data_IF_902156550850
#
_entry.id   IF_902156550850
#
_cell.length_a   1.000
_cell.length_b   1.000
_cell.length_c   1.000
_cell.angle_alpha   90.00
_cell.angle_beta   90.00
_cell.angle_gamma   90.00
#
_symmetry.space_group_name_H-M   'P 1'
#
loop_
_entity.id
_entity.type
_entity.pdbx_description
1 polymer ?
#
# COMPACT_ATOMS: atom_id res chain seq x y z
N UNK A 1 5.06 -18.59 -8.42
CA UNK A 1 4.93 -17.28 -8.32
C UNK A 1 6.00 -16.58 -8.86
N UNK A 2 6.15 -15.88 -10.26
CA UNK A 2 6.92 -14.66 -11.27
C UNK A 2 6.37 -13.64 -10.22
N UNK A 3 7.37 -13.16 -9.59
CA UNK A 3 7.04 -11.54 -9.52
C UNK A 3 7.04 -10.91 -10.03
N UNK A 4 7.20 -9.81 -10.83
CA UNK A 4 7.35 -8.34 -11.65
C UNK A 4 7.43 -7.68 -11.04
N UNK A 5 8.47 -6.61 -11.11
CA UNK A 5 8.07 -5.23 -10.58
C UNK A 5 7.61 -4.71 -11.41
N UNK A 6 6.55 -4.09 -11.15
CA UNK A 6 5.42 -2.94 -11.73
C UNK A 6 6.09 -1.61 -11.43
N UNK A 7 6.80 -1.06 -10.59
CA UNK A 7 7.56 -0.24 -10.58
C UNK A 7 8.53 0.06 -9.20
N UNK A 8 9.26 0.95 -9.71
CA UNK A 8 10.38 0.70 -8.21
C UNK A 8 10.38 2.55 -8.27
N UNK A 9 10.33 3.45 -6.83
CA UNK A 9 10.02 4.70 -6.87
C UNK A 9 11.57 5.11 -6.24
N UNK A 10 11.77 5.77 -7.32
CA UNK A 10 12.76 7.04 -7.37
C UNK A 10 11.51 8.13 -7.64
N UNK A 11 11.68 9.44 -6.82
CA UNK A 11 10.28 10.46 -7.23
C UNK A 11 10.96 11.56 -8.34
N UNK A 12 11.06 10.73 -9.58
CA UNK A 12 11.28 11.04 -10.66
C UNK A 12 10.67 10.29 -11.88
N UNK A 13 9.37 10.67 -12.18
CA UNK A 13 8.76 10.19 -13.43
C UNK A 13 8.43 8.69 -13.55
N UNK A 14 7.21 8.35 -13.04
CA UNK A 14 6.33 7.02 -13.81
C UNK A 14 5.61 7.24 -14.63
N UNK A 15 6.76 6.19 -15.36
CA UNK A 15 6.35 5.98 -17.40
C UNK A 15 5.17 5.69 -17.26
N UNK A 16 3.60 6.72 -16.90
CA UNK A 16 2.16 6.28 -17.38
C UNK A 16 1.99 4.84 -17.91
N UNK A 17 2.86 5.08 -19.32
CA UNK A 17 2.72 3.81 -20.61
C UNK A 17 3.01 2.30 -20.23
N UNK A 18 3.62 2.15 -18.91
CA UNK A 18 4.00 0.73 -18.46
C UNK A 18 3.31 0.55 -17.34
N UNK A 19 1.84 1.01 -16.81
CA UNK A 19 0.65 1.18 -15.88
C UNK A 19 -0.57 0.49 -16.60
N UNK A 20 -0.92 0.92 -17.85
CA UNK A 20 -1.83 0.74 -18.94
C UNK A 20 -2.26 -0.92 -18.58
N UNK A 21 -0.84 -1.87 -19.23
CA UNK A 21 -1.45 -3.24 -18.92
C UNK A 21 -1.70 -3.74 -17.52
N UNK A 22 -2.31 -3.25 -16.48
CA UNK A 22 -2.77 -3.39 -15.35
C UNK A 22 -3.91 -2.77 -15.01
N UNK A 23 -4.62 -2.78 -16.07
CA UNK A 23 -5.88 -2.62 -15.98
C UNK A 23 -6.75 -3.20 -16.18
N UNK A 24 -6.54 -4.13 -15.01
CA UNK A 24 -7.42 -5.03 -14.82
C UNK A 24 -7.62 -5.81 -13.38
N UNK A 25 -8.01 -6.87 -13.37
CA UNK A 25 -8.46 -7.82 -11.90
C UNK A 25 -6.69 -8.61 -11.78
N UNK A 26 -6.61 -8.69 -10.29
CA UNK A 26 -5.39 -8.91 -9.82
C UNK A 26 -4.54 -8.70 -8.38
N UNK A 27 -3.80 -9.37 -8.23
CA UNK A 27 -3.31 -8.82 -6.72
C UNK A 27 -1.35 -8.19 -6.78
N UNK A 28 -1.26 -7.49 -5.81
CA UNK A 28 -0.26 -6.26 -5.78
C UNK A 28 0.29 -6.47 -5.05
N UNK A 29 1.42 -5.82 -4.59
CA UNK A 29 2.29 -6.19 -2.86
C UNK A 29 3.30 -4.36 -3.37
N UNK A 30 3.11 -4.18 -2.09
CA UNK A 30 4.17 -2.49 -2.02
C UNK A 30 5.44 -3.78 -1.12
N UNK A 31 6.77 -3.34 -1.48
CA UNK A 31 7.67 -4.02 -1.21
C UNK A 31 8.66 -2.46 -0.51
N UNK A 32 9.70 -2.21 0.21
CA UNK A 32 10.44 -1.51 0.42
C UNK A 32 11.40 -2.12 1.48
N UNK A 33 12.71 -1.23 1.59
CA UNK A 33 13.66 -1.66 2.45
C UNK A 33 13.50 -0.64 3.96
N UNK A 34 13.80 -1.34 4.79
CA UNK A 34 13.72 -0.75 5.65
C UNK A 34 15.14 -0.25 6.47
N UNK A 35 14.91 0.32 7.90
CA UNK A 35 16.13 0.95 8.39
C UNK A 35 17.56 0.14 8.44
N UNK A 36 17.18 -1.11 8.39
CA UNK A 36 18.46 -2.29 8.17
C UNK A 36 19.16 -2.47 7.01
N UNK A 37 18.40 -1.75 6.19
CA UNK A 37 18.62 -2.31 4.75
C UNK A 37 18.12 -3.71 4.10
N UNK A 38 16.88 -3.74 4.59
CA UNK A 38 16.69 -5.51 4.23
C UNK A 38 15.10 -4.79 3.91
N UNK A 39 14.87 -5.59 2.35
CA UNK A 39 14.02 -5.78 1.56
C UNK A 39 12.98 -6.38 2.49
N UNK A 40 11.66 -5.66 2.97
CA UNK A 40 10.44 -6.08 3.43
C UNK A 40 8.85 -5.59 2.64
N UNK A 41 8.08 -7.13 2.68
CA UNK A 41 6.87 -6.54 1.88
C UNK A 41 5.87 -6.10 3.07
N UNK A 42 5.38 -5.01 2.62
CA UNK A 42 4.65 -4.10 3.72
C UNK A 42 3.38 -3.93 3.57
N UNK A 43 2.60 -4.59 2.30
CA UNK A 43 1.64 -4.93 1.93
C UNK A 43 1.30 -5.99 0.80
N UNK A 44 0.32 -6.40 0.65
CA UNK A 44 -0.43 -6.96 -0.45
C UNK A 44 -1.92 -7.14 -0.39
N UNK A 45 -2.52 -6.65 -1.97
CA UNK A 45 -3.80 -5.87 -1.81
C UNK A 45 -4.26 -6.73 -3.15
N UNK A 46 -5.40 -7.94 -3.08
CA UNK A 46 -6.09 -7.89 -4.68
C UNK A 46 -7.32 -7.11 -5.02
N UNK A 47 -7.25 -6.61 -6.26
CA UNK A 47 -8.41 -5.71 -7.02
C UNK A 47 -8.89 -5.99 -7.77
N UNK A 48 -10.15 -5.64 -8.51
CA UNK A 48 -10.68 -5.60 -10.00
C UNK A 48 -9.97 -4.55 -10.96
N UNK A 49 -9.18 -4.04 -10.80
CA UNK A 49 -7.97 -2.89 -11.55
C UNK A 49 -6.83 -2.24 -10.69
N UNK A 50 -5.60 -3.35 -11.19
CA UNK A 50 -4.28 -3.10 -10.18
C UNK A 50 -3.93 -1.41 -10.76
N UNK A 51 -4.16 -1.05 -11.93
CA UNK A 51 -3.92 0.06 -12.40
C UNK A 51 -4.14 1.55 -11.38
N UNK A 52 -5.77 1.07 -11.18
CA UNK A 52 -6.17 2.75 -10.59
C UNK A 52 -5.95 2.90 -8.91
N UNK A 53 -5.61 1.11 -8.14
CA UNK A 53 -5.19 1.43 -6.87
C UNK A 53 -3.83 1.66 -6.59
N UNK A 54 -2.68 1.53 -7.49
CA UNK A 54 -1.46 1.53 -7.51
C UNK A 54 -1.24 3.52 -8.04
N UNK A 55 -2.17 3.92 -9.31
CA UNK A 55 -1.80 5.11 -9.55
C UNK A 55 -2.48 6.22 -7.86
N UNK A 56 -3.73 6.08 -7.12
CA UNK A 56 -3.99 6.35 -5.69
C UNK A 56 -3.06 6.31 -5.20
N UNK A 57 -2.27 4.91 -4.49
CA UNK A 57 -1.15 4.75 -3.73
C UNK A 57 0.01 5.86 -4.05
N UNK A 58 0.33 6.23 -5.23
CA UNK A 58 1.57 6.85 -5.87
C UNK A 58 1.20 8.51 -5.48
N UNK A 59 -0.06 8.52 -5.91
CA UNK A 59 -0.90 10.10 -5.73
C UNK A 59 -0.39 10.45 -4.22
N UNK A 60 -0.47 9.57 -3.01
CA UNK A 60 -0.29 9.93 -1.88
C UNK A 60 1.06 9.84 -1.63
N UNK A 61 1.94 8.66 -1.97
CA UNK A 61 3.61 9.11 -1.85
C UNK A 61 3.85 10.03 -1.95
N UNK A 62 3.64 10.29 -3.67
CA UNK A 62 4.09 11.75 -4.27
C UNK A 62 3.65 13.10 -3.23
N UNK A 63 2.75 12.83 -2.71
CA UNK A 63 2.40 14.23 -1.94
C UNK A 63 2.73 14.37 -0.28
N UNK A 64 3.33 15.39 -0.03
CA UNK A 64 3.87 15.61 1.34
C UNK A 64 2.86 16.36 2.01
N UNK A 65 2.39 15.40 3.14
CA UNK A 65 1.46 15.84 4.11
C UNK A 65 1.94 17.29 4.86
N UNK A 66 0.94 18.33 5.47
CA UNK A 66 1.40 19.05 6.02
C UNK A 66 2.52 19.12 7.42
N UNK A 67 2.54 20.15 7.59
CA UNK A 67 3.69 19.81 8.62
C UNK A 67 3.08 19.75 9.96
N UNK A 68 1.90 20.34 10.48
CA UNK A 68 1.09 19.84 11.21
C UNK A 68 0.79 18.92 11.44
N UNK A 69 0.23 17.87 10.71
CA UNK A 69 0.13 16.59 10.67
C UNK A 69 1.10 15.49 10.96
N UNK A 70 2.32 16.10 10.91
CA UNK A 70 3.16 15.51 11.39
C UNK A 70 3.80 15.68 12.76
N UNK A 71 3.46 16.49 13.07
CA UNK A 71 3.69 16.88 15.06
C UNK A 71 2.57 15.97 15.67
N UNK A 72 2.07 15.16 15.32
CA UNK A 72 0.86 14.46 15.76
C UNK A 72 1.63 13.24 16.22
N UNK A 73 1.29 12.62 17.65
CA UNK A 73 2.21 11.82 18.14
C UNK A 73 1.46 10.37 18.59
N UNK A 74 0.01 11.09 18.53
CA UNK A 74 -0.56 9.31 18.68
C UNK A 74 -0.62 8.58 17.99
N UNK A 75 -0.55 7.30 17.93
CA UNK A 75 -0.37 5.89 17.14
C UNK A 75 -1.71 4.82 17.73
N UNK A 76 -2.25 4.33 16.19
CA UNK A 76 -3.05 2.94 16.74
C UNK A 76 -1.80 1.80 15.81
N UNK A 77 -2.71 0.89 16.46
CA UNK A 77 -2.36 -0.55 15.14
C UNK A 77 -2.83 -0.50 14.26
N UNK A 78 -2.28 -0.64 13.26
CA UNK A 78 -3.29 -1.11 11.92
C UNK A 78 -3.90 -2.16 12.48
N UNK A 79 -5.07 -2.24 11.46
CA UNK A 79 -5.78 -3.87 12.01
C UNK A 79 -5.30 -4.62 11.33
N UNK A 80 -4.98 -5.81 11.54
CA UNK A 80 -4.98 -7.11 11.36
C UNK A 80 -5.80 -7.94 11.50
N UNK A 81 -6.19 -8.57 10.37
CA UNK A 81 -7.31 -9.92 10.32
C UNK A 81 -6.69 -10.95 10.76
N UNK A 82 -5.41 -11.64 10.33
CA UNK A 82 -4.93 -12.97 11.00
C UNK A 82 -3.59 -12.38 11.50
N UNK A 83 -3.48 -12.83 13.35
CA UNK A 83 -2.28 -12.01 13.68
C UNK A 83 -1.19 -13.23 14.02
N UNK A 84 -1.24 -14.48 13.42
CA UNK A 84 -1.06 -15.05 13.49
C UNK A 84 0.82 -14.55 12.38
N UNK A 85 0.33 -14.09 11.74
CA UNK A 85 1.30 -13.71 10.12
C UNK A 85 1.61 -12.36 9.79
N UNK A 86 0.64 -11.42 10.20
CA UNK A 86 0.41 -10.06 9.56
C UNK A 86 1.36 -9.41 10.52
N UNK A 87 2.45 -8.47 9.79
CA UNK A 87 3.03 -7.66 10.29
C UNK A 87 2.17 -6.80 11.27
N UNK A 88 2.76 -5.88 12.54
CA UNK A 88 2.18 -5.08 13.01
C UNK A 88 3.31 -3.73 12.92
N UNK A 89 2.01 -3.26 12.54
CA UNK A 89 1.99 -1.70 11.57
C UNK A 89 1.26 -0.63 12.98
N UNK A 90 2.54 0.71 13.23
CA UNK A 90 1.98 1.50 14.48
C UNK A 90 1.78 2.39 12.95
N UNK A 91 0.16 3.31 13.15
CA UNK A 91 -0.20 4.55 12.08
C UNK A 91 -0.57 5.62 13.21
N UNK A 92 0.19 6.80 12.97
CA UNK A 92 -0.24 8.10 13.39
C UNK A 92 -1.82 7.81 13.20
N UNK A 93 -2.51 8.89 14.28
CA UNK A 93 -4.26 8.92 14.28
C UNK A 93 -4.14 10.52 13.51
N UNK A 94 -4.02 10.94 12.59
CA UNK A 94 -4.68 11.93 12.19
C UNK A 94 -6.12 12.32 12.02
N UNK A 95 -6.74 11.04 12.42
CA UNK A 95 -8.34 11.29 12.34
C UNK A 95 -8.79 12.21 13.43
N UNK A 96 -8.30 11.75 14.17
CA UNK A 96 -8.85 12.78 15.63
C UNK A 96 -8.41 14.30 15.86
N UNK A 97 -7.74 14.90 14.26
CA UNK A 97 -6.83 15.84 14.24
C UNK A 97 -8.28 16.82 13.86
N UNK A 98 -7.92 17.75 14.80
CA UNK A 98 -8.82 18.94 13.87
C UNK A 98 -8.59 19.98 12.40
N UNK A 99 -7.50 19.34 12.29
CA UNK A 99 -6.69 19.58 11.14
C UNK A 99 -7.26 19.18 9.89
N UNK A 100 -7.43 19.44 9.12
CA UNK A 100 -8.09 18.46 7.97
C UNK A 100 -6.94 18.86 6.56
N UNK A 101 -5.92 18.35 6.29
CA UNK A 101 -5.11 18.45 5.43
C UNK A 101 -5.18 18.78 4.26
N UNK A 102 -4.62 19.31 2.94
CA UNK A 102 -5.17 19.41 1.49
C UNK A 102 -5.32 17.79 1.21
N UNK A 103 -4.58 17.08 1.55
CA UNK A 103 -3.97 15.70 1.25
C UNK A 103 -5.59 14.82 1.34
N UNK A 104 -5.58 14.74 2.79
CA UNK A 104 -7.01 14.26 3.27
C UNK A 104 -8.51 15.16 2.71
N UNK A 105 -8.45 16.37 2.29
CA UNK A 105 -9.71 16.89 1.68
C UNK A 105 -9.62 16.50 -0.05
N UNK A 106 -8.83 16.46 -0.65
CA UNK A 106 -8.96 15.67 -2.00
C UNK A 106 -8.92 14.23 -1.87
N UNK A 107 -8.98 13.28 -0.75
CA UNK A 107 -8.37 12.27 -0.87
C UNK A 107 -10.14 11.93 0.17
N UNK A 108 -11.45 13.07 0.37
CA UNK A 108 -12.03 12.50 1.21
C UNK A 108 -13.16 11.37 1.28
N UNK A 109 -12.77 10.73 0.06
CA UNK A 109 -13.40 9.81 -0.79
C UNK A 109 -12.79 8.34 0.15
N UNK A 110 -11.98 8.62 0.12
CA UNK A 110 -10.83 7.78 1.08
C UNK A 110 -10.80 7.52 2.00
N UNK A 111 -10.87 6.03 3.09
CA UNK A 111 -11.06 5.72 4.42
C UNK A 111 -9.72 6.70 5.04
N UNK A 112 -9.79 7.38 5.62
CA UNK A 112 -8.63 8.68 6.09
C UNK A 112 -7.15 7.51 6.22
N UNK A 113 -7.52 6.18 7.11
CA UNK A 113 -6.44 5.64 7.26
C UNK A 113 -5.41 4.91 6.12
N UNK A 114 -6.18 5.38 4.88
CA UNK A 114 -5.20 4.76 4.15
C UNK A 114 -3.94 5.18 3.39
N UNK A 115 -4.65 6.80 3.78
CA UNK A 115 -3.32 7.71 3.91
C UNK A 115 -1.92 7.99 4.94
N UNK A 116 -2.52 7.79 6.12
CA UNK A 116 -1.88 7.87 6.59
C UNK A 116 -0.87 6.60 7.35
N UNK A 117 -1.65 5.63 6.45
CA UNK A 117 -0.77 4.26 6.42
C UNK A 117 0.80 4.70 5.48
N UNK A 118 0.16 5.48 4.29
CA UNK A 118 1.41 5.74 3.33
C UNK A 118 2.34 6.49 3.91
N UNK A 119 1.93 7.67 4.36
CA UNK A 119 3.14 8.59 5.44
C UNK A 119 3.30 7.93 6.21
N UNK A 120 3.04 7.23 6.74
CA UNK A 120 3.81 6.57 8.22
C UNK A 120 5.07 5.27 7.46
N UNK A 121 4.71 4.70 6.53
CA UNK A 121 5.73 4.06 5.77
C UNK A 121 6.77 4.82 5.07
N UNK A 122 6.45 5.94 4.49
CA UNK A 122 7.45 6.93 3.60
C UNK A 122 8.51 7.53 5.56
N UNK A 123 8.30 7.41 6.56
CA UNK A 123 8.86 7.90 7.77
C UNK A 123 9.67 7.04 7.83
N UNK A 124 9.47 5.13 7.66
CA UNK A 124 10.22 4.30 8.19
C UNK A 124 10.56 2.98 7.35
N UNK A 125 10.39 3.69 6.12
CA UNK A 125 10.78 2.96 4.94
C UNK A 125 11.51 3.58 4.01
N UNK A 126 12.59 2.85 2.62
CA UNK A 126 13.10 3.60 1.60
C UNK A 126 12.99 2.90 0.58
N UNK A 127 13.41 3.61 -0.74
CA UNK A 127 13.16 2.55 -1.85
C UNK A 127 11.65 1.43 -2.20
N UNK A 128 10.52 2.05 -2.13
CA UNK A 128 9.29 1.65 -2.90
C UNK A 128 9.16 0.93 -3.51
N UNK A 129 8.84 -0.06 -3.90
CA UNK A 129 8.77 -0.92 -5.06
C UNK A 129 7.06 -1.82 -5.46
N UNK A 130 6.29 -1.42 -6.31
CA UNK A 130 5.46 -1.96 -7.02
C UNK A 130 5.31 -3.01 -7.39
N UNK A 131 4.82 -4.38 -7.15
CA UNK A 131 4.93 -5.75 -7.34
C UNK A 131 3.97 -6.14 -8.09
N UNK A 132 3.47 -6.92 -9.09
CA UNK A 132 2.86 -7.74 -9.79
C UNK A 132 2.82 -9.12 -8.86
N UNK A 133 1.81 -9.75 -8.58
CA UNK A 133 2.17 -10.88 -8.15
C UNK A 133 1.02 -11.95 -8.51
N UNK A 134 0.53 -12.05 -9.23
CA UNK A 134 -0.80 -12.07 -10.00
C UNK A 134 -1.79 -11.40 -10.53
N UNK A 135 -1.68 -11.47 -12.20
CA UNK A 135 -2.37 -11.02 -13.13
C UNK A 135 -2.71 -11.88 -14.59
N UNK A 136 -3.25 -13.27 -13.57
CA UNK A 136 -3.59 -14.25 -14.86
C UNK A 136 -5.35 -14.15 -15.15
N UNK A 137 -5.82 -15.14 -15.91
CA UNK A 137 -7.13 -14.57 -16.03
C UNK A 137 -8.07 -15.24 -15.37
N UNK A 138 -7.25 -16.11 -14.16
CA UNK A 138 -8.22 -16.98 -13.67
C UNK A 138 -8.47 -15.45 -12.09
N UNK A 139 -7.80 -14.65 -12.38
CA UNK A 139 -7.47 -13.68 -11.29
C UNK A 139 -9.15 -12.52 -11.52
N UNK A 140 -9.53 -12.87 -12.32
CA UNK A 140 -11.06 -12.27 -13.02
C UNK A 140 -11.84 -12.36 -11.16
N UNK A 141 -11.66 -13.58 -11.02
CA UNK A 141 -12.47 -14.19 -9.99
C UNK A 141 -12.26 -14.09 -9.02
N UNK A 142 -12.95 -13.16 -8.02
CA UNK A 142 -12.54 -13.17 -6.57
C UNK A 142 -12.10 -13.95 -5.30
N UNK A 143 -12.57 -15.09 -5.44
CA UNK A 143 -12.32 -16.00 -4.56
C UNK A 143 -10.95 -16.91 -4.88
N UNK A 144 -10.71 -17.09 -5.93
CA UNK A 144 -9.06 -16.64 -6.39
C UNK A 144 -7.87 -16.17 -6.44
N UNK A 145 -8.62 -14.38 -6.48
CA UNK A 145 -7.82 -13.70 -5.78
C UNK A 145 -7.59 -13.34 -4.22
N UNK A 146 -8.52 -13.75 -3.83
CA UNK A 146 -8.68 -14.06 -2.48
C UNK A 146 -7.88 -15.00 -1.82
N UNK A 147 -7.73 -15.59 -2.04
CA UNK A 147 -6.88 -17.34 -1.48
C UNK A 147 -5.29 -17.22 -2.04
N UNK A 148 -4.80 -16.28 -3.31
CA UNK A 148 -3.46 -16.16 -3.35
C UNK A 148 -3.08 -14.91 -2.69
N UNK A 149 -3.84 -13.70 -2.50
CA UNK A 149 -3.29 -12.78 -1.58
C UNK A 149 -2.99 -13.20 -0.18
N UNK A 150 -4.28 -13.97 0.54
CA UNK A 150 -3.69 -14.50 1.89
C UNK A 150 -2.43 -15.31 1.58
N UNK A 151 -2.27 -16.13 0.75
CA UNK A 151 -0.87 -17.30 0.60
C UNK A 151 -0.24 -16.15 0.80
N UNK A 152 0.17 -15.41 -0.25
CA UNK A 152 1.14 -14.09 -0.53
C UNK A 152 1.54 -13.61 0.93
N UNK A 153 0.25 -13.05 1.52
CA UNK A 153 0.27 -12.20 2.71
C UNK A 153 1.62 -13.23 3.66
N UNK A 154 0.90 -14.40 3.95
CA UNK A 154 1.55 -15.15 4.94
C UNK A 154 2.46 -15.51 4.57
N UNK A 155 3.15 -15.87 3.40
CA UNK A 155 4.73 -16.32 2.69
C UNK A 155 5.82 -15.35 2.91
N UNK A 156 4.88 -13.81 2.91
CA UNK A 156 6.24 -12.75 2.42
C UNK A 156 5.83 -11.64 3.93
N UNK A 157 4.88 -12.53 4.93
CA UNK A 157 4.55 -11.77 6.26
C UNK A 157 4.35 -10.30 6.08
N UNK A 158 3.48 -9.61 4.92
CA UNK A 158 2.80 -8.74 4.62
C UNK A 158 2.23 -8.58 5.66
N UNK A 159 1.71 -7.19 5.75
CA UNK A 159 0.35 -6.21 6.32
C UNK A 159 -0.56 -6.98 5.06
N UNK A 160 -1.41 -7.96 5.95
CA UNK A 160 -2.92 -8.13 5.04
C UNK A 160 -4.02 -7.33 5.59
N UNK A 161 -4.27 -6.97 4.70
CA UNK A 161 -5.61 -5.72 5.02
C UNK A 161 -6.87 -6.50 5.15
N UNK A 162 -7.34 -7.23 4.47
CA UNK A 162 -8.44 -7.32 4.00
C UNK A 162 -9.11 -7.74 4.94
N UNK A 163 -10.47 -6.75 5.33
CA UNK A 163 -11.92 -7.21 6.03
C UNK A 163 -12.90 -7.39 5.39
#
# INVERSE_FOLDING_TARGET
MNEEVIDEYNIKEIKKENLEKYKKAGIWALWAENKEGKRVCLEVAQTKNIYEEIKSALYILSNKDDLKCKQCTETYYARQRFKEYSVKFKIHKCKSCEYESDLRIKSWKRNPRYIDKYQDMILNYQKFEFVSVDISPEMEDKTNRCEIEKKYAQTKQALYWWA
#
